data_IF_050672631094
#
_entry.id   IF_050672631094
#
_cell.length_a   1.000
_cell.length_b   1.000
_cell.length_c   1.000
_cell.angle_alpha   90.00
_cell.angle_beta   90.00
_cell.angle_gamma   90.00
#
_symmetry.space_group_name_H-M   'P 1'
#
loop_
_entity.id
_entity.type
_entity.pdbx_description
1 polymer ?
#
# COMPACT_ATOMS: atom_id res chain seq x y z
N UNK A 1 13.98 5.92 45.32
CA UNK A 1 15.24 4.90 45.17
C UNK A 1 14.70 4.02 44.10
N UNK A 2 15.65 3.65 43.12
CA UNK A 2 15.82 2.54 42.17
C UNK A 2 15.64 1.30 42.82
N UNK A 3 15.14 0.34 42.23
CA UNK A 3 15.93 -0.99 41.28
C UNK A 3 15.43 -1.79 40.63
N UNK A 4 15.97 -1.60 39.14
CA UNK A 4 15.72 -2.79 38.29
C UNK A 4 16.43 -4.13 38.58
N UNK A 5 15.83 -4.99 38.03
CA UNK A 5 16.21 -6.91 37.64
C UNK A 5 15.39 -7.17 36.23
N UNK A 6 16.84 -7.60 35.44
CA UNK A 6 16.67 -7.88 34.00
C UNK A 6 16.06 -9.18 34.10
N UNK A 7 15.40 -9.37 32.87
CA UNK A 7 15.02 -10.23 32.34
C UNK A 7 15.99 -11.20 31.22
N UNK A 8 16.92 -11.66 32.33
CA UNK A 8 18.66 -12.53 31.74
C UNK A 8 18.71 -13.38 32.55
N UNK A 9 17.47 -14.59 32.00
CA UNK A 9 17.32 -15.99 32.84
C UNK A 9 16.34 -16.59 32.33
N UNK A 10 15.90 -16.96 31.13
CA UNK A 10 15.18 -18.00 30.42
C UNK A 10 15.87 -18.40 29.54
N UNK A 11 16.99 -18.54 29.23
CA UNK A 11 17.36 -19.16 27.95
C UNK A 11 17.55 -21.09 28.98
N UNK A 12 17.67 -21.99 28.05
CA UNK A 12 17.61 -23.51 28.26
C UNK A 12 16.22 -24.09 28.88
N UNK A 13 14.99 -24.38 27.82
CA UNK A 13 14.39 -25.10 28.39
C UNK A 13 13.11 -25.19 27.12
N UNK A 14 13.69 -24.92 25.80
CA UNK A 14 12.49 -24.91 25.13
C UNK A 14 12.88 -25.72 23.75
N UNK A 15 12.28 -26.74 23.08
CA UNK A 15 12.63 -27.33 22.00
C UNK A 15 12.30 -26.32 20.72
N UNK A 16 13.35 -26.27 19.83
CA UNK A 16 13.55 -25.67 19.01
C UNK A 16 12.36 -26.00 18.39
N UNK A 17 10.87 -25.01 18.23
CA UNK A 17 10.09 -24.72 17.22
C UNK A 17 10.73 -23.44 16.22
N UNK A 18 11.13 -23.91 15.79
CA UNK A 18 11.14 -23.13 14.18
C UNK A 18 9.87 -22.19 14.24
N UNK A 19 9.95 -21.26 14.82
CA UNK A 19 9.07 -20.45 13.83
C UNK A 19 8.92 -20.64 12.45
N UNK A 20 8.25 -20.80 12.09
CA UNK A 20 7.32 -21.03 10.65
C UNK A 20 6.82 -19.77 11.09
N UNK A 21 7.20 -18.84 10.72
CA UNK A 21 6.81 -17.52 10.18
C UNK A 21 6.29 -17.84 9.10
N UNK A 22 4.71 -17.73 9.13
CA UNK A 22 4.06 -17.92 8.18
C UNK A 22 4.40 -16.42 7.33
N UNK A 23 5.46 -16.29 6.31
CA UNK A 23 5.24 -15.59 5.61
C UNK A 23 3.97 -15.44 5.28
N UNK A 24 3.31 -14.45 5.17
CA UNK A 24 2.42 -13.80 4.82
C UNK A 24 1.85 -14.27 3.13
N UNK A 25 1.27 -14.90 3.00
CA UNK A 25 1.40 -15.37 1.40
C UNK A 25 0.90 -14.73 0.95
N UNK A 26 1.59 -13.90 0.03
CA UNK A 26 0.95 -12.74 -0.79
C UNK A 26 -0.27 -13.07 -1.64
N UNK A 27 -1.13 -13.04 -1.80
CA UNK A 27 -2.20 -13.54 -2.97
C UNK A 27 -1.56 -12.22 -4.20
N UNK A 28 -1.16 -13.08 -4.91
CA UNK A 28 -0.61 -12.13 -6.05
C UNK A 28 -1.76 -11.76 -7.06
N UNK A 29 -2.91 -11.77 -6.49
CA UNK A 29 -3.94 -11.44 -6.95
C UNK A 29 -4.64 -10.47 -6.55
N UNK A 30 -4.71 -10.34 -4.83
CA UNK A 30 -4.89 -9.62 -4.44
C UNK A 30 -3.96 -8.18 -4.28
N UNK A 31 -2.80 -8.52 -4.50
CA UNK A 31 -1.71 -7.44 -4.79
C UNK A 31 -1.87 -6.16 -5.69
N UNK A 32 -2.34 -6.34 -6.41
CA UNK A 32 -2.96 -5.77 -7.89
C UNK A 32 -3.76 -4.29 -7.17
N UNK A 33 -5.02 -4.84 -6.01
CA UNK A 33 -5.46 -3.88 -5.56
C UNK A 33 -5.25 -3.04 -4.25
N UNK A 34 -3.97 -3.67 -3.70
CA UNK A 34 -2.92 -2.93 -2.30
C UNK A 34 -2.06 -1.81 -3.10
N UNK A 35 -1.43 -2.20 -4.33
CA UNK A 35 -0.58 -1.54 -5.26
C UNK A 35 -1.77 -0.06 -5.51
N UNK A 36 -2.98 -0.55 -6.24
CA UNK A 36 -3.51 0.41 -6.83
C UNK A 36 -4.77 1.25 -5.62
N UNK A 37 -5.02 0.91 -4.13
CA UNK A 37 -4.95 1.81 -3.05
C UNK A 37 -3.69 2.31 -2.62
N UNK A 38 -2.82 2.02 -2.82
CA UNK A 38 -1.61 2.61 -2.28
C UNK A 38 -1.02 4.49 -3.34
N UNK A 39 -1.11 3.40 -4.73
CA UNK A 39 -1.07 4.50 -5.71
C UNK A 39 -2.37 5.84 -5.58
N UNK A 40 -3.34 5.51 -5.01
CA UNK A 40 -4.62 6.01 -5.34
C UNK A 40 -3.94 6.96 -3.38
N UNK A 41 -3.68 6.74 -2.28
CA UNK A 41 -3.09 7.38 -1.60
C UNK A 41 -2.14 8.31 -1.87
N UNK A 42 -1.19 8.17 -2.81
CA UNK A 42 0.26 8.45 -2.94
C UNK A 42 0.02 9.74 -3.98
N UNK A 43 -1.03 9.70 -4.63
CA UNK A 43 -1.41 10.48 -5.95
C UNK A 43 -2.32 11.67 -5.20
N UNK A 44 -3.13 11.28 -4.12
CA UNK A 44 -3.73 12.36 -3.54
C UNK A 44 -2.94 13.54 -3.00
N UNK A 45 -2.32 12.37 -2.00
CA UNK A 45 -0.84 13.00 -1.18
C UNK A 45 0.11 13.72 -1.80
N UNK A 46 0.17 13.35 -2.89
CA UNK A 46 1.18 14.55 -4.11
C UNK A 46 0.34 15.87 -4.54
N UNK A 47 -0.44 15.49 -4.77
CA UNK A 47 -1.66 16.59 -5.09
C UNK A 47 -2.39 17.70 -4.32
N UNK A 48 -2.34 16.91 -2.77
CA UNK A 48 -3.13 17.78 -2.06
C UNK A 48 -2.07 18.62 -0.62
N UNK A 49 -1.11 17.64 -0.31
CA UNK A 49 -0.38 17.95 0.72
C UNK A 49 1.11 18.19 0.41
N UNK A 50 1.69 17.80 -0.60
CA UNK A 50 2.87 18.06 -1.07
C UNK A 50 3.26 18.77 -1.96
N UNK A 51 2.03 19.03 -3.10
CA UNK A 51 2.25 19.70 -4.09
C UNK A 51 3.40 19.68 -5.08
N UNK A 52 3.67 18.02 -5.27
CA UNK A 52 4.92 17.85 -6.12
C UNK A 52 4.05 17.48 -7.61
N UNK A 53 4.39 17.79 -8.83
CA UNK A 53 3.69 17.86 -9.88
C UNK A 53 4.61 16.83 -10.89
N UNK A 54 5.78 16.68 -10.34
CA UNK A 54 6.56 15.70 -11.20
C UNK A 54 5.60 13.80 -10.04
N UNK A 55 5.52 13.73 -8.85
CA UNK A 55 4.93 12.81 -8.40
C UNK A 55 3.91 12.93 -8.93
N UNK A 56 2.85 13.73 -8.78
CA UNK A 56 1.52 13.82 -8.98
C UNK A 56 1.48 13.48 -11.02
N UNK A 57 2.13 13.63 -11.35
CA UNK A 57 2.12 13.40 -13.00
C UNK A 57 2.59 11.98 -13.36
N UNK A 58 3.41 11.12 -12.60
CA UNK A 58 3.84 9.69 -12.57
C UNK A 58 3.27 8.73 -11.70
N UNK A 59 2.62 9.69 -10.79
CA UNK A 59 1.37 8.61 -9.79
C UNK A 59 0.39 8.56 -10.70
N UNK A 60 -0.62 9.71 -11.24
CA UNK A 60 -1.45 9.91 -11.63
C UNK A 60 -1.58 8.52 -13.58
N UNK A 61 -0.42 8.55 -13.75
CA UNK A 61 -0.20 7.99 -14.46
C UNK A 61 -0.04 6.29 -14.66
N UNK A 62 0.61 6.38 -13.08
CA UNK A 62 0.50 4.83 -12.50
C UNK A 62 -1.25 4.88 -12.00
N UNK A 63 -1.64 5.38 -11.61
CA UNK A 63 -3.47 4.88 -11.26
C UNK A 63 -4.47 4.90 -12.05
N UNK A 64 -4.31 5.77 -13.20
CA UNK A 64 -4.90 5.07 -14.58
C UNK A 64 -4.82 3.73 -14.96
N UNK A 65 -3.23 3.17 -15.21
CA UNK A 65 -2.47 2.06 -15.35
C UNK A 65 -3.32 0.67 -14.36
N UNK A 66 -3.54 0.95 -13.47
CA UNK A 66 -4.47 -0.18 -12.13
C UNK A 66 -5.69 0.49 -12.78
N UNK A 67 -6.23 1.29 -12.97
CA UNK A 67 -7.74 1.34 -13.26
C UNK A 67 -8.22 0.29 -14.89
N UNK A 68 -7.14 0.67 -15.85
CA UNK A 68 -7.30 0.22 -17.10
C UNK A 68 -7.10 -1.60 -16.55
N UNK A 69 -6.24 -2.11 -16.05
CA UNK A 69 -5.54 -3.35 -15.69
C UNK A 69 -7.20 -4.04 -14.65
N UNK A 70 -7.61 -3.17 -13.81
CA UNK A 70 -8.86 -3.74 -12.91
C UNK A 70 -10.38 -3.88 -14.13
N UNK A 71 -10.20 -3.03 -14.98
CA UNK A 71 -11.20 -2.88 -16.16
C UNK A 71 -11.34 -4.10 -16.90
N UNK A 72 -10.24 -4.60 -17.24
CA UNK A 72 -9.98 -5.87 -18.43
C UNK A 72 -9.91 -6.67 -17.45
N UNK A 73 -9.85 -6.82 -16.29
CA UNK A 73 -9.93 -8.71 -15.91
C UNK A 73 -11.12 -8.17 -14.68
N UNK A 74 -11.67 -7.60 -14.41
CA UNK A 74 -12.69 -7.71 -13.48
C UNK A 74 -14.04 -6.58 -14.01
N UNK A 75 -15.40 -7.13 -14.39
CA UNK A 75 -16.81 -6.28 -14.91
C UNK A 75 -17.03 -5.19 -13.59
N UNK A 76 -15.95 -4.09 -12.73
CA UNK A 76 -16.27 -3.53 -12.31
C UNK A 76 -17.14 -1.94 -13.30
N UNK A 77 -18.30 -1.25 -12.89
CA UNK A 77 -18.09 0.14 -12.94
C UNK A 77 -17.27 1.11 -12.76
N UNK A 78 -17.12 1.90 -13.41
CA UNK A 78 -16.30 3.29 -13.22
C UNK A 78 -16.58 3.65 -12.06
N UNK A 79 -17.75 3.70 -11.12
CA UNK A 79 -18.31 3.81 -10.25
C UNK A 79 -17.48 3.45 -9.06
N UNK A 80 -17.78 2.24 -8.84
CA UNK A 80 -16.87 1.31 -7.67
C UNK A 80 -15.65 2.00 -8.04
N UNK A 81 -14.88 2.08 -8.90
CA UNK A 81 -13.49 2.19 -8.88
C UNK A 81 -12.88 3.81 -8.47
N UNK A 82 -14.30 4.52 -9.17
CA UNK A 82 -14.34 5.79 -7.84
C UNK A 82 -14.47 5.90 -6.51
N UNK A 83 -15.41 5.05 -6.17
CA UNK A 83 -15.92 4.59 -4.86
C UNK A 83 -15.00 4.41 -3.98
N UNK A 84 -14.15 3.37 -4.55
CA UNK A 84 -12.60 2.50 -4.20
C UNK A 84 -12.11 4.08 -3.58
N UNK A 85 -11.38 4.47 -4.70
CA UNK A 85 -10.42 5.29 -4.72
C UNK A 85 -10.53 6.45 -3.39
N UNK A 86 -11.98 6.92 -3.33
CA UNK A 86 -12.66 7.83 -2.49
C UNK A 86 -12.50 7.27 -0.86
N UNK A 87 -12.72 5.97 -0.74
CA UNK A 87 -12.42 5.14 0.40
C UNK A 87 -11.07 5.24 0.87
N UNK A 88 -10.09 4.72 0.33
CA UNK A 88 -8.94 4.80 0.64
C UNK A 88 -8.35 5.64 0.69
N UNK A 89 -8.94 6.61 0.81
CA UNK A 89 -8.11 8.32 1.02
C UNK A 89 -8.99 9.17 1.90
N UNK A 90 -10.05 8.20 2.24
CA UNK A 90 -10.64 8.98 3.06
C UNK A 90 -10.37 8.67 4.61
N UNK A 91 -9.78 9.88 6.05
CA UNK A 91 -9.85 9.03 6.95
C UNK A 91 -11.09 9.32 7.72
N UNK A 92 -11.30 8.65 9.10
CA UNK A 92 -11.94 8.71 10.03
C UNK A 92 -12.49 10.22 10.35
N UNK A 93 -13.36 10.77 11.00
CA UNK A 93 -14.05 11.77 11.26
C UNK A 93 -12.94 12.95 12.06
N UNK A 94 -13.02 13.87 11.56
CA UNK A 94 -11.76 14.82 12.24
C UNK A 94 -10.28 14.71 12.08
N UNK A 95 -9.65 13.67 11.53
CA UNK A 95 -8.35 13.45 10.84
C UNK A 95 -8.32 14.39 9.42
N UNK A 96 -7.22 15.66 8.88
CA UNK A 96 -6.98 15.77 7.87
C UNK A 96 -5.86 14.72 7.18
N UNK A 97 -5.93 14.30 6.13
CA UNK A 97 -5.57 13.86 5.14
C UNK A 97 -3.96 14.21 4.98
N UNK A 98 -3.57 15.49 5.06
CA UNK A 98 -2.18 16.14 4.86
C UNK A 98 -0.86 15.82 6.77
N UNK A 99 -1.90 15.62 7.48
CA UNK A 99 -1.72 15.47 9.21
C UNK A 99 -1.43 14.55 9.45
N UNK A 100 -1.49 13.22 8.34
CA UNK A 100 -0.73 11.98 9.00
C UNK A 100 -0.06 11.39 8.42
N UNK A 101 0.97 11.55 9.71
CA UNK A 101 2.54 11.23 9.55
C UNK A 101 3.19 9.90 8.52
N UNK A 102 2.11 8.84 8.91
CA UNK A 102 2.27 7.70 8.09
C UNK A 102 2.57 7.77 6.34
N UNK A 103 1.50 8.84 6.14
CA UNK A 103 0.90 8.76 4.87
C UNK A 103 2.33 9.80 4.11
N UNK A 104 2.64 10.84 4.76
CA UNK A 104 3.87 11.54 4.45
C UNK A 104 5.08 10.45 4.34
N UNK A 105 5.41 9.91 5.38
CA UNK A 105 6.91 8.60 5.69
C UNK A 105 6.64 7.90 4.39
N UNK A 106 5.21 7.23 4.49
CA UNK A 106 5.18 6.36 3.00
C UNK A 106 5.41 7.04 1.84
N UNK A 107 5.23 8.70 1.70
CA UNK A 107 5.10 9.23 0.26
C UNK A 107 6.53 9.75 0.30
N UNK A 108 7.26 9.96 1.15
CA UNK A 108 9.09 10.16 0.97
C UNK A 108 9.90 9.05 0.42
N UNK A 109 9.44 7.92 1.46
CA UNK A 109 10.10 6.29 0.99
C UNK A 109 9.70 6.08 -0.66
N UNK A 110 8.19 6.19 -1.01
CA UNK A 110 7.64 6.08 -2.48
C UNK A 110 9.07 6.62 -3.04
N UNK A 111 9.26 7.99 -3.05
CA UNK A 111 10.05 9.06 -3.90
C UNK A 111 11.71 8.39 -3.70
N UNK A 112 12.17 8.12 -2.61
CA UNK A 112 13.50 7.34 -2.37
C UNK A 112 13.50 6.08 -3.18
N UNK A 113 12.35 5.66 -3.48
CA UNK A 113 12.41 4.18 -4.21
C UNK A 113 11.30 4.31 -5.10
N UNK A 114 11.15 5.24 -6.28
CA UNK A 114 10.04 5.56 -7.05
C UNK A 114 10.87 4.38 -8.08
N UNK A 115 11.74 4.57 -8.94
CA UNK A 115 12.17 3.48 -9.73
C UNK A 115 11.85 2.04 -9.70
N UNK A 116 12.33 1.43 -8.28
CA UNK A 116 11.70 -0.05 -8.41
C UNK A 116 10.24 0.04 -7.38
N UNK A 117 9.96 0.71 -7.45
CA UNK A 117 8.27 0.91 -6.95
C UNK A 117 7.64 0.94 -8.24
N UNK A 118 7.90 1.89 -9.21
CA UNK A 118 7.40 1.81 -10.69
C UNK A 118 7.45 0.78 -11.02
N UNK A 119 8.88 -0.25 -11.59
CA UNK A 119 8.82 -1.42 -12.08
C UNK A 119 8.27 -2.53 -11.33
N UNK A 120 8.03 -2.47 -10.22
CA UNK A 120 7.43 -3.55 -9.68
C UNK A 120 5.68 -3.90 -10.54
N UNK A 121 5.24 -2.23 -10.25
CA UNK A 121 3.68 -2.10 -10.15
C UNK A 121 3.68 -2.51 -11.88
N UNK A 122 5.01 -1.96 -12.88
CA UNK A 122 4.53 -2.45 -14.29
C UNK A 122 4.64 -3.60 -14.16
N UNK A 123 5.41 -4.67 -13.89
CA UNK A 123 5.27 -5.96 -13.94
C UNK A 123 4.12 -6.37 -13.64
N UNK A 124 3.78 -6.14 -12.75
CA UNK A 124 2.07 -6.76 -11.99
C UNK A 124 1.28 -6.43 -12.92
N UNK A 125 1.34 -5.54 -13.86
CA UNK A 125 -0.01 -4.80 -14.24
C UNK A 125 0.40 -5.31 -16.02
N UNK A 126 1.48 -6.16 -16.40
CA UNK A 126 2.16 -6.35 -17.67
C UNK A 126 0.77 -7.54 -17.97
N UNK A 127 0.38 -8.74 -17.24
CA UNK A 127 -0.45 -9.47 -17.46
C UNK A 127 -1.74 -9.48 -16.73
N UNK A 128 -2.63 -10.41 -17.63
CA UNK A 128 -4.13 -10.18 -16.89
C UNK A 128 -4.32 -11.07 -16.23
N UNK A 129 -5.23 -11.23 -15.13
CA UNK A 129 -5.29 -11.58 -14.22
C UNK A 129 -5.88 -11.29 -13.39
N UNK A 130 -7.18 -12.34 -12.56
CA UNK A 130 -8.19 -11.44 -11.93
C UNK A 130 -8.02 -10.97 -11.32
N UNK A 131 -8.10 -9.94 -10.47
CA UNK A 131 -7.34 -9.35 -8.87
C UNK A 131 -8.72 -9.89 -7.92
N UNK A 132 -8.32 -9.94 -6.55
CA UNK A 132 -9.15 -10.78 -5.96
C UNK A 132 -9.34 -9.22 -4.83
N UNK A 133 -11.05 -8.61 -5.02
CA UNK A 133 -11.84 -7.65 -4.07
C UNK A 133 -10.88 -7.94 -2.77
N UNK A 134 -10.18 -7.88 -2.44
CA UNK A 134 -9.98 -7.57 -0.90
C UNK A 134 -8.47 -6.49 -1.08
N UNK A 135 -8.49 -5.26 -0.08
CA UNK A 135 -7.39 -4.19 -0.14
C UNK A 135 -6.45 -4.54 0.08
N UNK A 136 -5.74 -5.76 1.00
CA UNK A 136 -5.11 -5.76 2.02
C UNK A 136 -5.13 -6.43 3.10
N UNK A 137 -5.52 -7.92 3.04
CA UNK A 137 -5.99 -8.99 3.86
C UNK A 137 -6.80 -8.37 5.20
#
# INVERSE_FOLDING_TARGET
>A
MRRFVSIAAVVLSMPAYAESQEIPHMDDRGAVLCSYAFTAVMEKYARQCAQDNEAQEWLGDLLNRHRDFVRRNIPVPDAELDAFEIEQTSLPNGYKFCDAPDISEMFEATLEHQKEFRAKIEESLSFDRKPVWNPCF
#
